data_IF_660974996168
#
_entry.id   IF_660974996168
#
_cell.length_a   1.000
_cell.length_b   1.000
_cell.length_c   1.000
_cell.angle_alpha   90.00
_cell.angle_beta   90.00
_cell.angle_gamma   90.00
#
_symmetry.space_group_name_H-M   'P 1'
#
loop_
_entity.id
_entity.type
_entity.pdbx_description
1 polymer ?
#
# COMPACT_ATOMS: atom_id res chain seq x y z
N UNK A 1 -0.79 18.68 -0.97
CA UNK A 1 -0.88 17.68 -1.87
C UNK A 1 -0.50 16.52 -1.14
N UNK A 2 -0.78 14.91 -1.87
CA UNK A 2 -0.69 13.74 -1.50
C UNK A 2 0.32 13.36 -1.41
N UNK A 3 1.89 14.10 -2.32
CA UNK A 3 2.65 13.97 -2.24
C UNK A 3 3.88 14.13 -0.92
N UNK A 4 3.00 15.46 -0.27
CA UNK A 4 3.84 15.53 1.15
C UNK A 4 3.14 14.60 1.92
N UNK A 5 2.54 13.23 2.07
CA UNK A 5 1.99 12.44 3.64
C UNK A 5 3.51 11.98 4.34
N UNK A 6 3.46 12.13 5.53
CA UNK A 6 4.66 10.86 5.91
C UNK A 6 4.83 9.66 5.52
N UNK A 7 5.79 9.20 5.39
CA UNK A 7 5.59 7.21 5.00
C UNK A 7 4.57 6.59 5.93
N UNK A 8 4.71 6.81 7.44
CA UNK A 8 4.27 6.07 8.50
C UNK A 8 2.83 6.06 8.09
N UNK A 9 1.81 7.43 7.50
CA UNK A 9 0.47 7.44 7.40
C UNK A 9 0.05 6.97 6.07
N UNK A 10 0.81 6.55 5.16
CA UNK A 10 1.09 6.05 3.72
C UNK A 10 1.05 4.41 4.29
N UNK A 11 1.75 4.04 5.15
CA UNK A 11 1.83 2.79 5.63
C UNK A 11 0.82 2.30 6.14
N UNK A 12 0.24 2.80 7.26
CA UNK A 12 -1.20 2.81 8.09
C UNK A 12 -2.31 2.46 7.01
N UNK A 13 -2.19 3.74 6.26
CA UNK A 13 -3.12 3.59 4.71
C UNK A 13 -2.94 1.86 3.93
N UNK A 14 -1.93 1.81 3.79
CA UNK A 14 -1.51 0.22 3.21
C UNK A 14 -2.18 -0.80 4.28
N UNK A 15 -1.74 -1.09 5.37
CA UNK A 15 -2.28 -1.79 6.34
C UNK A 15 -3.87 -1.89 6.55
N UNK A 16 -4.36 -0.95 6.71
CA UNK A 16 -6.04 -0.94 6.71
C UNK A 16 -6.30 -1.41 5.37
N UNK A 17 -5.68 -1.01 4.28
CA UNK A 17 -6.42 -1.74 2.79
C UNK A 17 -6.34 -3.17 2.47
N UNK A 18 -5.26 -4.26 3.89
CA UNK A 18 -5.64 -5.69 3.47
C UNK A 18 -6.31 -6.67 4.39
N UNK A 19 -7.10 -7.22 3.60
CA UNK A 19 -8.30 -8.26 4.73
C UNK A 19 -7.58 -8.58 5.90
N UNK A 20 -8.77 -8.58 6.72
CA UNK A 20 -8.16 -8.87 8.13
C UNK A 20 -7.77 -10.00 8.66
N UNK A 21 -9.17 -10.73 7.72
CA UNK A 21 -9.19 -12.62 7.84
C UNK A 21 -9.06 -13.35 7.38
N UNK A 22 -8.05 -13.27 5.87
CA UNK A 22 -7.92 -13.60 4.68
C UNK A 22 -5.81 -13.40 4.64
N UNK A 23 -5.37 -14.44 3.94
CA UNK A 23 -4.24 -14.47 3.63
C UNK A 23 -4.24 -13.78 2.12
N UNK A 24 -4.07 -12.22 2.26
CA UNK A 24 -3.65 -11.27 1.25
C UNK A 24 -3.49 -11.56 -0.22
N UNK A 25 -4.60 -12.08 -0.94
CA UNK A 25 -4.20 -12.95 -2.60
C UNK A 25 -3.72 -11.45 -2.97
N UNK A 26 -2.65 -11.80 -3.83
CA UNK A 26 -1.56 -10.74 -4.79
C UNK A 26 -2.48 -10.72 -6.32
N UNK A 27 -3.48 -9.64 -5.73
CA UNK A 27 -4.52 -9.18 -6.95
C UNK A 27 -4.03 -7.37 -7.55
N UNK A 28 -3.88 -7.47 -8.52
CA UNK A 28 -3.72 -6.30 -9.61
C UNK A 28 -4.64 -4.85 -9.41
N UNK A 29 -5.93 -5.36 -8.77
CA UNK A 29 -7.07 -4.82 -8.37
C UNK A 29 -7.33 -4.71 -6.51
N UNK A 30 -6.31 -5.30 -5.97
CA UNK A 30 -5.98 -5.47 -4.52
C UNK A 30 -5.91 -3.74 -3.87
N UNK A 31 -5.97 -3.20 -2.77
CA UNK A 31 -6.22 -1.99 -2.61
C UNK A 31 -4.25 -1.69 -2.67
N UNK A 32 -3.69 -2.09 -1.80
CA UNK A 32 -2.04 -2.47 -2.28
C UNK A 32 -1.65 -1.20 -3.07
N UNK A 33 -1.82 -2.59 -4.27
CA UNK A 33 -1.52 -2.43 -5.64
C UNK A 33 -1.97 -1.09 -6.51
N UNK A 34 -3.39 -0.79 -6.15
CA UNK A 34 -4.22 0.27 -6.88
C UNK A 34 -3.08 1.55 -6.14
N UNK A 35 -3.14 1.68 -4.96
CA UNK A 35 -2.47 2.56 -4.32
C UNK A 35 -0.95 3.49 -4.55
N UNK A 36 -0.33 2.11 -5.07
CA UNK A 36 0.88 2.16 -5.61
C UNK A 36 1.02 2.64 -7.16
N UNK A 37 0.18 2.79 -7.58
CA UNK A 37 0.02 3.73 -8.91
C UNK A 37 -0.19 5.42 -8.95
N UNK A 38 -0.75 5.55 -7.60
CA UNK A 38 -0.92 7.06 -6.99
C UNK A 38 0.21 7.98 -7.66
N UNK A 39 1.57 7.65 -7.22
CA UNK A 39 3.00 8.32 -7.12
C UNK A 39 4.27 7.04 -7.21
N UNK A 40 5.18 7.98 -7.44
CA UNK A 40 6.30 6.61 -7.34
C UNK A 40 6.69 6.65 -6.10
N UNK A 41 6.64 7.22 -5.23
CA UNK A 41 7.03 7.52 -3.52
C UNK A 41 5.91 6.28 -2.88
N UNK A 42 4.71 6.27 -3.06
CA UNK A 42 4.06 4.66 -2.80
C UNK A 42 4.53 3.80 -3.46
N UNK A 43 4.83 4.25 -4.77
CA UNK A 43 5.25 2.27 -5.28
C UNK A 43 6.58 2.28 -4.56
N UNK A 44 7.18 2.88 -4.35
CA UNK A 44 9.00 2.59 -3.49
C UNK A 44 8.58 2.01 -2.19
N UNK A 45 7.51 2.39 -1.35
CA UNK A 45 7.10 2.01 -0.02
C UNK A 45 6.13 0.81 -0.65
N UNK A 46 5.21 0.52 -0.85
CA UNK A 46 4.19 -0.61 -1.26
C UNK A 46 5.88 -2.01 -1.56
N UNK A 47 6.22 -1.60 -2.63
CA UNK A 47 7.11 -2.79 -2.88
C UNK A 47 8.52 -3.05 -1.81
N UNK A 48 8.75 -1.75 -0.97
CA UNK A 48 9.74 -2.16 0.36
C UNK A 48 8.81 -2.75 1.98
N UNK A 49 7.87 -2.72 1.20
CA UNK A 49 6.87 -3.16 2.76
C UNK A 49 6.44 -4.62 2.51
N UNK A 50 7.17 -5.55 3.09
CA UNK A 50 6.76 -6.81 3.22
C UNK A 50 5.85 -7.55 3.58
N UNK A 51 4.99 -6.83 4.48
CA UNK A 51 3.77 -7.18 5.71
C UNK A 51 2.53 -7.02 4.02
N UNK A 52 2.78 -6.39 3.33
CA UNK A 52 1.90 -5.81 1.86
C UNK A 52 1.66 -6.77 1.15
N UNK A 53 2.33 -8.10 1.27
CA UNK A 53 2.61 -9.26 -0.08
C UNK A 53 2.45 -10.85 0.54
#
# INVERSE_FOLDING_TARGET
PILRMPCEITSEIFEHCLPEDEFPQPSVTSAPVLLSRVCSTWRKQAIGTPYLW
#
